data_IF_979382562106
#
_entry.id   IF_979382562106
#
_cell.length_a   1.000
_cell.length_b   1.000
_cell.length_c   1.000
_cell.angle_alpha   90.00
_cell.angle_beta   90.00
_cell.angle_gamma   90.00
#
_symmetry.space_group_name_H-M   'P 1'
#
loop_
_entity.id
_entity.type
_entity.pdbx_description
1 polymer ?
#
# COMPACT_ATOMS: atom_id res chain seq x y z
N UNK A 1 -8.14 -4.94 -17.49
CA UNK A 1 -8.36 -3.94 -16.50
C UNK A 1 -6.66 -3.78 -15.83
N UNK A 2 -6.30 -2.92 -16.08
CA UNK A 2 -4.72 -2.81 -14.95
C UNK A 2 -4.89 -1.93 -13.96
N UNK A 3 -6.05 -2.35 -12.50
CA UNK A 3 -5.72 -0.93 -11.46
C UNK A 3 -4.57 -0.84 -11.45
N UNK A 4 -3.74 0.47 -11.59
CA UNK A 4 -2.51 0.64 -10.60
C UNK A 4 -2.25 0.16 -9.21
N UNK A 5 -3.22 0.09 -8.20
CA UNK A 5 -2.94 -0.24 -7.05
C UNK A 5 -3.74 -1.39 -6.85
N UNK A 6 -3.12 -2.02 -6.29
CA UNK A 6 -3.58 -3.50 -5.69
C UNK A 6 -3.42 -3.94 -4.05
N UNK A 7 -4.62 -3.06 -3.27
CA UNK A 7 -4.99 -3.53 -1.86
C UNK A 7 -5.62 -4.86 -1.99
N UNK A 8 -5.32 -5.49 -0.39
CA UNK A 8 -6.09 -6.99 -0.05
C UNK A 8 -4.37 -7.91 0.70
N UNK A 9 -5.55 -9.02 0.99
CA UNK A 9 -4.49 -10.13 1.39
C UNK A 9 -4.50 -10.96 0.59
N UNK A 10 -3.61 -11.78 0.38
CA UNK A 10 -4.10 -13.10 -0.62
C UNK A 10 -4.82 -13.52 -1.10
N UNK A 11 -5.29 -13.55 -2.30
CA UNK A 11 -6.78 -13.82 -2.66
C UNK A 11 -7.67 -13.15 -2.28
N UNK A 12 -7.52 -12.08 -1.72
CA UNK A 12 -8.46 -11.40 -1.15
C UNK A 12 -8.40 -9.62 -1.68
N UNK A 13 -7.03 -9.37 -3.02
CA UNK A 13 -6.67 -8.48 -3.59
C UNK A 13 -7.88 -7.72 -3.97
N UNK A 14 -8.18 -6.05 -4.10
CA UNK A 14 -9.17 -5.40 -4.54
C UNK A 14 -7.58 -4.23 -5.33
N UNK A 15 -8.67 -4.07 -6.64
CA UNK A 15 -7.64 -3.25 -7.47
C UNK A 15 -7.96 -1.81 -8.15
N UNK A 16 -7.69 -0.55 -7.83
CA UNK A 16 -7.96 0.51 -7.79
C UNK A 16 -7.49 1.16 -8.78
N UNK A 17 -8.03 2.07 -9.24
CA UNK A 17 -7.63 3.03 -10.48
C UNK A 17 -6.86 4.21 -9.80
N UNK A 18 -7.62 5.00 -8.88
CA UNK A 18 -7.31 5.90 -8.33
C UNK A 18 -6.57 5.94 -6.69
N UNK A 19 -5.61 6.45 -6.48
CA UNK A 19 -4.67 6.81 -5.80
C UNK A 19 -5.56 6.70 -4.37
N UNK A 20 -6.40 7.61 -4.00
CA UNK A 20 -7.30 8.03 -3.22
C UNK A 20 -8.15 7.48 -2.44
N UNK A 21 -8.89 6.23 -3.16
CA UNK A 21 -9.25 5.36 -2.98
C UNK A 21 -8.93 3.96 -2.68
N UNK A 22 -7.49 3.93 -3.16
CA UNK A 22 -6.96 3.11 -2.70
C UNK A 22 -6.17 2.83 -1.47
N UNK A 23 -5.70 4.19 -1.37
CA UNK A 23 -5.69 4.94 0.35
C UNK A 23 -6.90 4.22 0.89
N UNK A 24 -8.11 4.97 0.88
CA UNK A 24 -9.15 4.39 1.76
C UNK A 24 -9.33 3.27 2.14
N UNK A 25 -9.41 2.59 0.92
CA UNK A 25 -9.69 1.20 1.29
C UNK A 25 -8.51 0.33 2.44
N UNK A 26 -7.55 0.94 2.07
CA UNK A 26 -5.61 0.42 2.87
C UNK A 26 -6.02 1.10 4.17
N UNK A 27 -6.76 2.10 4.21
CA UNK A 27 -6.39 2.91 5.77
C UNK A 27 -7.82 1.64 6.94
N UNK A 28 -8.46 1.93 6.11
CA UNK A 28 -9.89 0.78 6.62
C UNK A 28 -9.76 -0.91 6.95
N UNK A 29 -8.32 -1.20 6.50
CA UNK A 29 -7.98 -2.92 7.14
C UNK A 29 -7.72 -2.93 8.40
N UNK A 30 -7.79 -3.68 8.69
CA UNK A 30 -7.38 -3.99 10.40
C UNK A 30 -5.80 -4.16 10.13
N UNK A 31 -5.37 -4.75 8.76
CA UNK A 31 -3.95 -5.11 9.08
C UNK A 31 -3.78 -4.89 7.01
N UNK A 32 -3.02 -3.42 7.21
CA UNK A 32 -3.21 -3.30 6.11
C UNK A 32 -2.31 -3.49 5.07
N UNK A 33 -2.75 -4.06 3.57
CA UNK A 33 -2.09 -4.96 3.20
C UNK A 33 -2.02 -4.61 1.27
N UNK A 34 -0.76 -4.09 0.64
CA UNK A 34 -0.78 -4.05 -1.18
C UNK A 34 0.32 -4.65 -1.55
N UNK A 35 0.28 -4.31 -3.03
CA UNK A 35 0.86 -5.30 -3.46
C UNK A 35 1.92 -4.31 -4.12
N UNK A 36 3.75 -4.68 -3.94
CA UNK A 36 4.79 -4.01 -3.98
C UNK A 36 5.65 -4.36 -5.53
N UNK A 37 6.07 -4.31 -6.33
CA UNK A 37 6.59 -4.79 -7.03
C UNK A 37 8.29 -5.13 -6.54
N UNK A 38 8.42 -6.07 -6.98
CA UNK A 38 9.89 -6.89 -6.89
C UNK A 38 10.57 -6.88 -7.81
N UNK A 39 12.03 -7.05 -7.75
CA UNK A 39 13.12 -7.36 -9.00
C UNK A 39 13.15 -8.77 -9.65
N UNK A 40 12.22 -9.94 -9.30
CA UNK A 40 11.66 -11.26 -9.46
C UNK A 40 10.34 -10.81 -9.92
N UNK A 41 10.23 -9.80 -10.91
CA UNK A 41 8.91 -10.32 -11.56
C UNK A 41 7.16 -10.71 -10.87
N UNK A 42 7.39 -11.11 -9.52
CA UNK A 42 6.18 -11.62 -9.18
C UNK A 42 5.75 -10.31 -7.83
N UNK A 43 4.85 -9.54 -7.52
CA UNK A 43 4.42 -8.62 -6.82
C UNK A 43 4.41 -9.46 -5.27
N UNK A 44 5.24 -8.64 -4.57
CA UNK A 44 5.17 -9.26 -3.25
C UNK A 44 3.87 -8.40 -2.63
N UNK A 45 3.62 -9.23 -1.23
CA UNK A 45 2.14 -8.27 -0.37
C UNK A 45 2.89 -7.82 0.45
N UNK A 46 3.11 -6.02 1.01
CA UNK A 46 3.59 -5.93 1.87
C UNK A 46 2.53 -6.07 2.87
N UNK A 47 2.90 -5.64 4.55
CA UNK A 47 1.54 -5.52 5.15
C UNK A 47 2.46 -4.13 6.07
N UNK A 48 1.36 -3.61 6.04
CA UNK A 48 1.38 -2.52 7.10
C UNK A 48 1.44 -2.79 8.61
N UNK A 49 2.18 -2.35 9.35
CA UNK A 49 2.35 -2.33 11.05
C UNK A 49 1.60 -1.37 11.63
N UNK A 50 2.05 -0.02 11.38
CA UNK A 50 1.13 1.06 12.07
C UNK A 50 0.99 1.90 11.10
N UNK A 51 0.11 2.87 11.19
CA UNK A 51 0.00 4.21 10.43
C UNK A 51 0.33 5.18 11.67
N UNK A 52 1.59 6.09 11.36
CA UNK A 52 2.07 6.81 12.29
C UNK A 52 2.24 8.73 11.61
N UNK A 53 1.72 9.41 12.53
CA UNK A 53 1.37 11.11 11.59
C UNK A 53 2.77 11.63 11.58
N UNK A 54 3.43 11.39 10.97
CA UNK A 54 4.62 12.42 10.64
C UNK A 54 4.60 13.70 10.22
N UNK A 55 5.74 14.91 10.36
CA UNK A 55 5.84 16.06 10.11
C UNK A 55 6.65 15.42 8.49
N UNK A 56 5.92 16.63 7.32
CA UNK A 56 6.83 16.23 6.07
C UNK A 56 8.35 16.03 6.23
N UNK A 57 8.95 16.95 6.98
CA UNK A 57 10.18 17.50 7.23
C UNK A 57 11.13 16.01 7.72
N UNK A 58 10.30 15.51 8.57
CA UNK A 58 10.43 14.02 9.19
C UNK A 58 10.81 13.18 8.74
N UNK A 59 9.71 12.98 7.95
CA UNK A 59 9.53 11.96 6.52
C UNK A 59 10.72 11.93 5.93
N UNK A 60 11.04 13.32 5.45
CA UNK A 60 12.11 13.04 4.20
C UNK A 60 13.03 13.19 4.55
N UNK A 61 13.81 13.13 6.23
CA UNK A 61 14.80 13.04 6.88
C UNK A 61 15.01 11.01 7.10
N UNK A 62 13.86 10.26 7.28
CA UNK A 62 13.87 9.22 7.41
C UNK A 62 14.18 8.31 6.00
N UNK A 63 13.53 9.09 4.88
CA UNK A 63 13.83 8.50 3.26
C UNK A 63 15.63 8.91 2.71
N UNK A 64 16.10 9.83 3.56
CA UNK A 64 17.55 10.17 2.89
C UNK A 64 18.53 8.97 3.72
#
# INVERSE_FOLDING_TARGET
MSGRFTIGAKEAEEKHKDYFTALEALVRMPTPRWRRPNGNGVPGIVAGVRFDRMRRADLRRALS
#
